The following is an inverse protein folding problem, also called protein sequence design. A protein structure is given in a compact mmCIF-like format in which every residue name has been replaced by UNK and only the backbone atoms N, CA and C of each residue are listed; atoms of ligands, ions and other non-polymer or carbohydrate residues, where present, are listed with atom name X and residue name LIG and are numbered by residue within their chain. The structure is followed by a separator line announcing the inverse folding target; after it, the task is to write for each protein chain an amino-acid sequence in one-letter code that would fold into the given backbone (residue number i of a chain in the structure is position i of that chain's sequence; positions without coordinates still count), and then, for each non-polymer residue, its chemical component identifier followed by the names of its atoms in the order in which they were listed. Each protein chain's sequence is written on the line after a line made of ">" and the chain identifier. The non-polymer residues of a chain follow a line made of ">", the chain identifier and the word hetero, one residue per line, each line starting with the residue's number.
data_IF_919254626255
#
_entry.id   IF_919254626255
#
_cell.length_a   1.000
_cell.length_b   1.000
_cell.length_c   1.000
_cell.angle_alpha   90.00
_cell.angle_beta   90.00
_cell.angle_gamma   90.00
#
_symmetry.space_group_name_H-M   'P 1'
#
loop_
_entity.id
_entity.type
_entity.pdbx_description
1 polymer ?
#
# COMPACT_ATOMS: atom_id res chain seq x y z
N UNK A 1 4.61 7.22 4.82
CA UNK A 1 3.93 6.88 6.25
C UNK A 1 2.70 6.65 6.27
N UNK A 2 1.34 6.97 6.19
CA UNK A 2 0.08 6.59 6.24
C UNK A 2 -0.32 4.97 6.23
N UNK A 3 0.10 4.53 4.84
CA UNK A 3 0.21 3.46 4.32
C UNK A 3 1.08 2.15 5.41
N UNK A 4 1.82 2.80 6.14
CA UNK A 4 2.33 1.66 6.85
C UNK A 4 1.96 1.39 8.44
N UNK A 5 1.42 2.60 8.63
CA UNK A 5 1.17 3.50 10.03
C UNK A 5 -0.49 2.55 10.19
N UNK A 6 -0.97 3.00 9.02
CA UNK A 6 -2.55 2.89 9.23
C UNK A 6 -3.41 1.55 8.39
N UNK A 7 -3.20 1.23 6.73
CA UNK A 7 -3.28 0.53 5.83
C UNK A 7 -3.25 -0.78 6.56
N UNK A 8 -1.94 -0.78 6.28
CA UNK A 8 -1.26 -2.10 6.01
C UNK A 8 -1.84 -2.98 7.88
N UNK A 9 -1.64 -2.22 8.70
CA UNK A 9 -2.55 -3.34 10.14
C UNK A 9 -4.03 -3.20 10.04
N UNK A 10 -4.29 -2.05 9.98
CA UNK A 10 -5.67 -2.21 9.71
C UNK A 10 -6.33 -3.57 8.57
N UNK A 11 -5.68 -3.37 7.28
CA UNK A 11 -5.61 -4.53 6.13
C UNK A 11 -5.65 -5.85 6.85
N UNK A 12 -4.38 -6.07 7.53
CA UNK A 12 -3.82 -7.73 8.08
C UNK A 12 -5.17 -7.77 9.08
N UNK A 13 -5.28 -6.86 9.72
CA UNK A 13 -6.24 -6.99 10.89
C UNK A 13 -7.47 -7.68 10.82
N UNK A 14 -8.06 -7.03 9.15
CA UNK A 14 -9.33 -7.38 8.53
C UNK A 14 -9.13 -8.44 8.19
N UNK A 15 -8.04 -9.07 7.05
CA UNK A 15 -8.05 -10.11 6.40
C UNK A 15 -7.75 -11.29 7.32
N UNK A 16 -6.93 -11.00 8.54
CA UNK A 16 -7.20 -12.31 9.79
C UNK A 16 -8.51 -12.76 10.04
N UNK A 17 -9.09 -11.32 10.78
CA UNK A 17 -10.81 -11.92 11.22
C UNK A 17 -11.79 -11.98 10.66
N UNK A 18 -11.57 -11.59 9.20
CA UNK A 18 -12.48 -11.96 7.96
C UNK A 18 -12.74 -13.37 7.76
N UNK A 19 -11.19 -14.72 7.94
CA UNK A 19 -11.01 -15.79 7.62
C UNK A 19 -11.76 -16.23 8.49
N UNK A 20 -12.22 -16.84 9.76
CA UNK A 20 -12.73 -17.53 10.58
C UNK A 20 -13.89 -17.33 10.62
N UNK A 21 -14.60 -15.70 10.10
CA UNK A 21 -15.88 -15.80 9.42
C UNK A 21 -16.35 -16.40 8.18
N UNK A 22 -15.04 -16.44 7.77
CA UNK A 22 -15.72 -17.15 6.42
C UNK A 22 -15.69 -18.68 6.17
N UNK A 23 -14.66 -19.50 7.21
CA UNK A 23 -14.81 -20.47 7.63
C UNK A 23 -15.82 -21.01 8.15
N UNK A 24 -16.66 -20.47 9.30
CA UNK A 24 -17.74 -20.67 10.19
C UNK A 24 -18.94 -20.52 9.48
N UNK A 25 -18.73 -19.51 8.00
CA UNK A 25 -19.97 -19.82 7.16
C UNK A 25 -20.16 -20.94 6.20
N UNK A 26 -19.06 -21.06 6.17
CA UNK A 26 -18.83 -22.74 5.06
C UNK A 26 -18.92 -23.80 5.86
N UNK A 27 -18.94 -23.73 7.28
CA UNK A 27 -19.21 -25.07 7.82
C UNK A 27 -20.49 -24.95 8.32
N UNK A 28 -21.23 -23.76 8.61
CA UNK A 28 -22.74 -23.94 9.22
C UNK A 28 -23.28 -24.35 8.25
N UNK A 29 -23.13 -23.94 6.82
CA UNK A 29 -23.96 -24.18 5.41
C UNK A 29 -25.36 -23.04 5.52
N UNK A 30 -24.40 -22.07 5.88
CA UNK A 30 -25.46 -20.87 5.60
C UNK A 30 -25.58 -20.69 4.58
N UNK A 31 -26.86 -21.18 3.77
CA UNK A 31 -27.54 -21.16 2.55
C UNK A 31 -28.75 -20.94 2.63
N UNK A 32 -29.91 -19.88 1.74
CA UNK A 32 -31.23 -19.54 2.26
C UNK A 32 -32.53 -20.95 1.69
N UNK A 33 -33.01 -20.96 2.89
CA UNK A 33 -33.73 -22.27 2.66
C UNK A 33 -35.32 -22.01 1.84
N UNK A 34 -35.17 -20.95 1.09
CA UNK A 34 -36.09 -20.71 -0.05
C UNK A 34 -35.88 -21.47 -1.54
N UNK A 35 -36.92 -21.69 -2.31
CA UNK A 35 -36.90 -22.41 -3.38
C UNK A 35 -36.10 -21.19 -4.53
N UNK A 36 -34.56 -21.02 -4.29
CA UNK A 36 -34.20 -20.23 -5.36
C UNK A 36 -33.34 -19.30 -4.78
N UNK A 37 -33.00 -18.47 -3.48
CA UNK A 37 -32.36 -18.16 -2.95
C UNK A 37 -30.98 -18.59 -2.66
N UNK A 38 -29.85 -17.82 -2.50
CA UNK A 38 -28.22 -17.95 -2.84
C UNK A 38 -27.77 -19.18 -1.51
N UNK A 39 -28.17 -20.43 -2.47
CA UNK A 39 -27.14 -21.54 -1.43
C UNK A 39 -25.72 -21.28 -1.15
N UNK A 40 -25.08 -20.53 -1.50
CA UNK A 40 -23.52 -20.30 -0.81
C UNK A 40 -23.18 -18.77 -0.29
N UNK A 41 -24.35 -18.78 0.52
CA UNK A 41 -23.83 -16.93 0.93
C UNK A 41 -22.35 -16.75 1.65
N UNK A 42 -21.80 -17.86 2.06
CA UNK A 42 -20.15 -17.85 2.34
C UNK A 42 -18.96 -17.44 1.21
N UNK A 43 -19.55 -17.39 0.11
CA UNK A 43 -19.02 -17.05 -1.36
C UNK A 43 -19.17 -15.44 -1.17
N UNK A 44 -20.27 -15.03 -0.75
CA UNK A 44 -20.00 -13.37 -0.28
C UNK A 44 -19.55 -12.74 0.50
N UNK A 45 -19.21 -13.93 1.71
CA UNK A 45 -18.92 -13.91 2.36
C UNK A 45 -16.64 -13.61 2.64
N UNK A 46 -16.66 -14.32 1.63
CA UNK A 46 -15.29 -14.70 1.39
C UNK A 46 -14.57 -13.96 0.40
N UNK A 47 -15.53 -12.50 -0.44
CA UNK A 47 -15.06 -11.60 -1.19
C UNK A 47 -14.39 -10.23 0.35
N UNK A 48 -14.80 -10.65 0.97
CA UNK A 48 -14.21 -9.90 2.18
C UNK A 48 -12.62 -9.99 2.59
N UNK A 49 -12.04 -10.84 2.88
CA UNK A 49 -10.84 -11.63 3.01
C UNK A 49 -10.24 -11.24 1.71
N UNK A 50 -10.59 -11.91 0.62
CA UNK A 50 -9.96 -11.47 -0.26
C UNK A 50 -10.11 -10.25 -0.84
N UNK A 51 -10.67 -9.04 -0.90
CA UNK A 51 -10.34 -7.63 -0.71
C UNK A 51 -9.25 -7.12 -0.51
N UNK A 52 -8.80 -7.54 0.88
CA UNK A 52 -8.06 -7.06 1.91
C UNK A 52 -6.86 -7.58 1.51
N UNK A 53 -6.66 -9.05 0.94
CA UNK A 53 -5.63 -9.40 0.97
C UNK A 53 -4.84 -8.73 -0.75
N UNK A 54 -6.08 -8.40 -1.73
CA UNK A 54 -5.98 -7.52 -2.76
C UNK A 54 -5.40 -6.25 -2.40
N UNK A 55 -6.09 -5.69 -0.93
CA UNK A 55 -5.52 -4.06 -0.61
C UNK A 55 -4.13 -4.44 0.04
N UNK A 56 -3.94 -5.39 0.52
CA UNK A 56 -2.30 -5.21 1.22
C UNK A 56 -1.24 -5.63 -0.01
N UNK A 57 -1.75 -6.64 -1.23
CA UNK A 57 -0.57 -6.39 -2.16
C UNK A 57 -0.69 -5.18 -2.85
N UNK A 58 -1.93 -4.22 -2.93
CA UNK A 58 -1.53 -3.06 -4.19
C UNK A 58 -1.13 -1.79 -2.72
N UNK A 59 -1.25 -1.59 -1.25
CA UNK A 59 -0.46 -0.88 -0.77
C UNK A 59 1.23 -1.17 -1.07
N UNK A 60 1.32 -2.60 -0.62
CA UNK A 60 3.09 -2.75 -0.63
C UNK A 60 3.39 -2.02 -1.98
N UNK A 61 2.71 -2.42 -3.18
CA UNK A 61 3.50 -1.74 -4.50
C UNK A 61 3.27 -0.52 -4.93
N UNK A 62 2.12 0.18 -3.87
CA UNK A 62 2.03 1.68 -4.22
C UNK A 62 3.53 2.36 -3.17
N UNK A 63 3.30 1.69 -1.76
CA UNK A 63 4.65 2.04 -1.14
C UNK A 63 5.84 1.99 -1.84
N UNK A 64 6.19 0.60 -2.59
CA UNK A 64 7.53 0.86 -2.94
C UNK A 64 8.00 2.07 -4.55
N UNK A 65 6.44 2.04 -4.68
CA UNK A 65 6.74 2.98 -5.74
C UNK A 65 7.04 4.43 -5.70
N UNK A 66 6.28 5.15 -4.15
CA UNK A 66 7.03 5.93 -3.76
C UNK A 66 8.03 6.38 -3.19
N UNK A 67 8.46 5.24 -2.34
CA UNK A 67 9.68 5.08 -2.05
C UNK A 67 10.96 5.57 -3.19
N UNK A 68 10.71 4.54 -4.75
CA UNK A 68 11.72 4.93 -5.86
C UNK A 68 11.85 6.44 -6.10
N UNK A 69 10.52 6.56 -6.10
CA UNK A 69 10.40 8.72 -6.80
C UNK A 69 11.16 9.66 -5.48
N UNK A 70 10.81 8.87 -3.79
CA UNK A 70 11.51 9.83 -3.46
C UNK A 70 13.36 9.78 -3.11
N UNK A 71 13.93 8.63 -3.00
CA UNK A 71 14.89 8.43 -3.53
C UNK A 71 15.41 8.47 -4.85
N UNK A 72 14.43 8.84 -5.62
CA UNK A 72 15.39 9.55 -6.73
C UNK A 72 15.11 11.02 -7.10
N UNK A 73 14.49 11.98 -6.64
CA UNK A 73 14.21 12.88 -6.00
C UNK A 73 15.81 13.18 -5.24
N UNK A 74 16.24 12.77 -3.78
CA UNK A 74 16.76 12.75 -3.26
C UNK A 74 18.49 12.87 -3.90
N UNK A 75 18.26 11.81 -4.50
CA UNK A 75 19.80 11.82 -5.42
C UNK A 75 19.84 12.92 -6.29
N UNK A 76 18.55 13.67 -7.11
CA UNK A 76 19.18 14.63 -8.10
C UNK A 76 19.14 16.18 -7.31
N UNK A 77 18.58 16.33 -5.42
CA UNK A 77 18.84 17.44 -4.76
C UNK A 77 20.14 17.46 -4.42
N UNK A 78 20.46 16.35 -4.66
CA UNK A 78 22.57 16.36 -3.91
C UNK A 78 23.33 16.81 -5.17
N UNK A 79 23.04 16.59 -6.34
CA UNK A 79 23.72 16.93 -7.59
C UNK A 79 23.66 18.60 -7.51
N UNK A 80 22.15 18.96 -7.56
CA UNK A 80 22.03 20.13 -7.82
C UNK A 80 23.02 20.88 -6.07
N UNK A 81 23.17 20.54 -5.11
CA UNK A 81 24.08 21.37 -4.09
C UNK A 81 25.38 21.82 -4.20
N UNK A 82 26.21 20.05 -5.18
CA UNK A 82 27.39 20.18 -5.69
C UNK A 82 27.13 21.62 -6.77
N UNK A 83 26.39 21.09 -7.44
CA UNK A 83 26.85 22.10 -9.15
C UNK A 83 26.12 23.70 -8.46
N UNK A 84 25.98 24.40 -7.60
CA UNK A 84 25.76 25.47 -6.75
C UNK A 84 27.01 25.42 -6.12
N UNK A 85 27.41 24.52 -5.09
CA UNK A 85 28.72 25.04 -4.46
C UNK A 85 29.82 25.40 -5.76
N UNK A 86 29.81 24.59 -7.19
CA UNK A 86 31.02 24.70 -8.25
C UNK A 86 30.79 26.27 -8.61
N UNK A 87 29.31 26.42 -8.92
CA UNK A 87 29.02 27.87 -9.62
C UNK A 87 29.48 29.12 -8.36
N UNK A 88 28.98 29.45 -7.35
CA UNK A 88 29.89 29.82 -6.04
C UNK A 88 31.13 30.41 -6.55
N UNK A 89 31.68 29.19 -6.13
CA UNK A 89 33.14 29.26 -6.11
C UNK A 89 33.83 30.24 -7.94
N UNK A 90 32.99 29.43 -8.71
CA UNK A 90 33.29 30.09 -9.76
C UNK A 90 33.29 31.52 -9.97
N UNK A 91 31.95 32.04 -9.23
CA UNK A 91 31.73 33.52 -9.34
C UNK A 91 32.48 34.51 -8.75
N UNK A 92 32.82 33.83 -7.18
CA UNK A 92 33.79 34.22 -6.05
C UNK A 92 35.61 34.55 -7.15
N UNK A 93 36.13 33.80 -7.67
CA UNK A 93 37.08 33.59 -8.73
C UNK A 93 37.47 34.84 -9.70
N UNK A 94 35.91 35.42 -10.14
CA UNK A 94 35.84 36.21 -11.17
C UNK A 94 36.26 38.11 -10.54
N UNK A 95 36.07 38.12 -9.19
CA UNK A 95 35.89 39.54 -8.96
C UNK A 95 37.14 39.82 -8.42
N UNK A 96 37.90 39.07 -7.98
CA UNK A 96 39.29 39.51 -7.75
C UNK A 96 40.55 39.98 -9.19
N UNK A 97 40.13 40.23 -9.55
CA UNK A 97 41.07 40.97 -11.19
C UNK A 97 40.41 42.21 -11.66
#
# INVERSE_FOLDING_TARGET
>A
AGVILFILPLALLVAWLSWDYVVEAYESGEGSADPGGLPYRWVIKAFIPFSFWLLIFFSVGYFIKWLNVYLDARSNLSEAGKFDAKFSKTAQQGEGK
#
